data_IF_057072575087
#
_entry.id   IF_057072575087
#
_cell.length_a   1.000
_cell.length_b   1.000
_cell.length_c   1.000
_cell.angle_alpha   90.00
_cell.angle_beta   90.00
_cell.angle_gamma   90.00
#
_symmetry.space_group_name_H-M   'P 1'
#
loop_
_entity.id
_entity.type
_entity.pdbx_description
1 polymer ?
#
# COMPACT_ATOMS: atom_id res chain seq x y z
N UNK A 1 -15.70 -5.71 24.57
CA UNK A 1 -15.39 -5.39 23.11
C UNK A 1 -13.89 -5.84 23.18
N UNK A 2 -13.87 -7.06 22.76
CA UNK A 2 -12.41 -7.49 22.18
C UNK A 2 -11.39 -6.50 21.31
N UNK A 3 -10.39 -6.83 21.23
CA UNK A 3 -9.18 -5.82 20.90
C UNK A 3 -9.43 -5.43 19.30
N UNK A 4 -9.58 -6.47 18.29
CA UNK A 4 -10.25 -6.48 17.03
C UNK A 4 -11.70 -5.46 16.82
N UNK A 5 -12.78 -5.89 17.42
CA UNK A 5 -14.02 -5.34 17.10
C UNK A 5 -13.57 -3.65 17.69
N UNK A 6 -12.83 -3.11 18.61
CA UNK A 6 -12.00 -2.00 19.36
C UNK A 6 -11.29 -1.31 18.16
N UNK A 7 -10.45 -2.11 17.26
CA UNK A 7 -9.59 -1.82 16.21
C UNK A 7 -10.53 -1.32 14.72
N UNK A 8 -11.72 -2.08 14.71
CA UNK A 8 -12.14 -2.05 13.39
C UNK A 8 -13.66 -0.39 13.35
N UNK A 9 -13.64 -0.59 14.86
CA UNK A 9 -14.56 0.79 15.59
C UNK A 9 -13.68 1.94 15.44
N UNK A 10 -12.53 2.19 15.67
CA UNK A 10 -11.68 3.21 15.99
C UNK A 10 -11.56 3.42 14.20
N UNK A 11 -11.28 2.91 13.26
CA UNK A 11 -10.91 2.38 11.75
C UNK A 11 -12.01 3.34 11.38
N UNK A 12 -13.83 2.67 11.55
CA UNK A 12 -14.55 3.50 10.77
C UNK A 12 -14.88 4.89 11.39
N UNK A 13 -14.36 5.27 12.31
CA UNK A 13 -14.63 6.98 12.65
C UNK A 13 -13.34 7.71 12.22
N UNK A 14 -12.31 7.00 11.39
CA UNK A 14 -11.32 7.50 10.56
C UNK A 14 -11.13 7.09 9.31
N UNK A 15 -12.71 6.43 8.78
CA UNK A 15 -12.85 6.51 7.03
C UNK A 15 -12.70 7.82 6.89
N UNK A 16 -13.39 9.11 7.31
CA UNK A 16 -12.89 10.39 6.43
C UNK A 16 -11.53 10.74 6.28
N UNK A 17 -10.76 10.59 7.24
CA UNK A 17 -9.71 10.89 7.74
C UNK A 17 -8.68 10.04 6.54
N UNK A 18 -8.85 9.08 6.16
CA UNK A 18 -8.40 7.99 5.18
C UNK A 18 -8.57 8.28 3.83
N UNK A 19 -10.00 8.46 3.60
CA UNK A 19 -10.67 8.68 2.10
C UNK A 19 -9.45 10.16 2.25
N UNK A 20 -9.62 11.25 2.76
CA UNK A 20 -8.80 12.38 2.50
C UNK A 20 -7.30 12.29 2.31
N UNK A 21 -6.64 11.52 2.97
CA UNK A 21 -5.70 10.97 2.99
C UNK A 21 -5.29 10.42 1.51
N UNK A 22 -5.64 9.53 1.03
CA UNK A 22 -5.87 8.55 0.14
C UNK A 22 -6.04 10.07 -0.92
N UNK A 23 -6.72 10.86 -1.08
CA UNK A 23 -7.51 12.17 -2.22
C UNK A 23 -6.05 12.47 -2.37
N UNK A 24 -5.91 13.38 -1.22
CA UNK A 24 -4.44 14.21 -1.28
C UNK A 24 -3.32 13.39 -1.59
N UNK A 25 -3.21 12.64 -1.16
CA UNK A 25 -1.40 11.77 -1.61
C UNK A 25 -1.74 11.61 -2.99
N UNK A 26 -2.21 10.66 -3.41
CA UNK A 26 -3.12 10.81 -4.99
C UNK A 26 -2.40 11.73 -5.91
N UNK A 27 -3.47 12.81 -5.35
CA UNK A 27 -3.23 13.99 -5.92
C UNK A 27 -1.64 14.71 -6.30
N UNK A 28 -1.19 14.43 -4.68
CA UNK A 28 0.17 14.94 -5.15
C UNK A 28 0.91 14.22 -5.96
N UNK A 29 0.80 12.84 -5.75
CA UNK A 29 1.65 12.21 -6.88
C UNK A 29 1.12 12.27 -8.47
N UNK A 30 0.09 12.53 -8.75
CA UNK A 30 -0.52 12.69 -9.77
C UNK A 30 0.24 14.05 -10.38
N UNK A 31 0.22 14.85 -9.74
CA UNK A 31 0.84 16.23 -10.05
C UNK A 31 2.39 16.10 -10.57
N UNK A 32 3.29 15.48 -9.68
CA UNK A 32 4.42 15.14 -9.21
C UNK A 32 4.83 14.10 -10.79
N UNK A 33 4.13 13.82 -11.02
CA UNK A 33 4.43 12.53 -12.11
C UNK A 33 3.47 13.25 -13.43
N UNK A 34 2.33 13.99 -13.65
CA UNK A 34 2.53 14.79 -14.36
C UNK A 34 3.98 15.86 -14.32
N UNK A 35 4.00 16.31 -13.81
CA UNK A 35 5.34 17.70 -13.96
C UNK A 35 6.28 17.32 -13.93
N UNK A 36 7.08 15.71 -13.93
CA UNK A 36 8.27 15.04 -14.65
C UNK A 36 7.59 14.65 -15.50
N UNK A 37 7.04 14.58 -16.02
CA UNK A 37 6.59 14.28 -17.82
C UNK A 37 6.08 12.64 -17.54
N UNK A 38 5.77 12.03 -16.49
CA UNK A 38 5.66 10.61 -16.65
C UNK A 38 4.38 10.64 -17.32
N UNK A 39 3.88 9.47 -18.11
CA UNK A 39 2.67 9.19 -17.99
C UNK A 39 1.81 8.16 -17.23
N UNK A 40 1.15 8.05 -16.37
CA UNK A 40 0.32 7.01 -15.42
C UNK A 40 -0.75 7.60 -14.83
N UNK A 41 -1.33 6.37 -14.57
CA UNK A 41 -2.58 5.80 -13.67
C UNK A 41 -2.52 6.20 -12.15
N UNK A 42 -3.14 6.93 -11.96
CA UNK A 42 -3.14 7.61 -10.47
C UNK A 42 -4.57 6.51 -9.58
N UNK A 43 -5.07 5.87 -9.16
CA UNK A 43 -6.21 5.27 -8.03
C UNK A 43 -5.72 5.40 -6.74
N UNK A 44 -6.79 5.46 -5.96
CA UNK A 44 -6.56 5.20 -4.40
C UNK A 44 -7.58 4.21 -4.07
N UNK A 45 -7.61 3.46 -2.87
CA UNK A 45 -8.33 2.61 -2.23
C UNK A 45 -8.76 2.58 -0.74
N UNK A 46 -9.59 3.39 0.10
CA UNK A 46 -9.66 2.44 1.40
C UNK A 46 -10.06 1.06 1.46
N UNK A 47 -9.50 0.59 2.47
CA UNK A 47 -9.94 -0.59 2.73
C UNK A 47 -11.60 -0.63 3.72
N UNK A 48 -12.45 -1.34 2.78
CA UNK A 48 -13.65 -1.94 3.48
C UNK A 48 -13.59 -2.27 4.96
N UNK A 49 -14.02 -1.69 6.02
CA UNK A 49 -14.09 -2.21 7.41
C UNK A 49 -14.45 -3.61 7.12
N UNK A 50 -15.43 -4.05 6.85
CA UNK A 50 -15.47 -5.88 6.89
C UNK A 50 -14.80 -6.81 5.90
N UNK A 51 -14.11 -6.18 5.39
CA UNK A 51 -12.98 -7.19 4.72
C UNK A 51 -11.30 -6.78 5.72
N UNK A 52 -11.92 -5.59 6.10
CA UNK A 52 -10.42 -5.63 6.58
C UNK A 52 -10.59 -6.46 7.85
N UNK A 53 -11.14 -6.03 8.63
CA UNK A 53 -11.81 -7.14 9.89
C UNK A 53 -11.51 -9.04 9.64
N UNK A 54 -12.07 -9.43 8.49
CA UNK A 54 -11.68 -10.68 8.00
C UNK A 54 -10.21 -10.91 7.82
N UNK A 55 -9.40 -10.01 7.48
CA UNK A 55 -7.89 -10.11 7.13
C UNK A 55 -7.21 -10.33 8.55
N UNK A 56 -8.16 -9.27 8.92
CA UNK A 56 -7.13 -9.19 10.48
C UNK A 56 -7.44 -10.55 11.79
N UNK A 57 -8.48 -11.15 11.07
CA UNK A 57 -9.44 -12.11 12.22
C UNK A 57 -7.92 -13.39 11.44
N UNK A 58 -8.05 -13.70 10.29
CA UNK A 58 -7.57 -14.22 9.54
C UNK A 58 -5.85 -14.54 10.08
N UNK A 59 -5.24 -13.16 10.05
CA UNK A 59 -3.91 -13.20 10.66
C UNK A 59 -3.40 -13.43 12.52
N UNK A 60 -4.52 -13.24 13.02
CA UNK A 60 -4.19 -13.46 14.16
C UNK A 60 -4.24 -14.83 14.50
N UNK A 61 -5.19 -15.68 13.77
CA UNK A 61 -5.23 -17.04 13.79
C UNK A 61 -3.95 -17.55 13.54
N UNK A 62 -3.43 -17.16 12.85
CA UNK A 62 -2.33 -17.59 12.15
C UNK A 62 -1.20 -17.34 12.88
N UNK A 63 -0.95 -16.66 13.49
CA UNK A 63 0.23 -15.86 14.67
C UNK A 63 0.28 -17.05 15.67
N UNK A 64 1.98 -16.78 15.30
CA UNK A 64 2.67 -17.55 16.88
C UNK A 64 1.79 -17.15 17.96
N UNK A 65 1.74 -15.52 18.35
CA UNK A 65 1.19 -15.03 19.27
C UNK A 65 0.51 -14.20 18.98
N UNK A 66 -1.19 -13.80 19.50
CA UNK A 66 -2.12 -13.22 19.20
C UNK A 66 -1.87 -11.90 19.19
N UNK A 67 -2.66 -11.19 18.50
CA UNK A 67 -2.80 -9.43 18.85
C UNK A 67 -2.47 -8.96 20.08
N UNK A 68 -1.54 -8.41 20.80
CA UNK A 68 -1.75 -8.57 22.51
C UNK A 68 -2.66 -6.38 22.09
N UNK A 69 -1.96 -5.57 21.67
CA UNK A 69 -2.26 -4.25 21.30
C UNK A 69 -2.98 -3.58 20.46
N UNK A 70 -3.68 -2.66 20.10
CA UNK A 70 -3.88 -2.33 18.61
C UNK A 70 -2.26 -1.58 17.99
N UNK A 71 -1.54 -1.05 18.53
CA UNK A 71 0.01 -0.71 17.96
C UNK A 71 0.14 -2.26 16.79
N UNK A 72 0.01 -3.20 17.43
CA UNK A 72 0.85 -4.43 16.71
C UNK A 72 -0.11 -4.75 15.43
N UNK A 73 -1.33 -4.34 15.87
CA UNK A 73 -2.52 -4.27 14.85
C UNK A 73 -1.68 -3.53 13.34
N UNK A 74 -1.82 -2.23 13.96
CA UNK A 74 -1.21 -1.47 12.98
C UNK A 74 0.07 -1.17 12.51
N UNK A 75 0.79 -1.85 12.79
CA UNK A 75 1.92 -2.49 12.37
C UNK A 75 2.14 -3.23 11.28
N UNK A 76 0.91 -4.60 11.66
CA UNK A 76 1.22 -5.61 11.02
C UNK A 76 -0.11 -5.25 9.62
N UNK A 77 -0.67 -4.81 9.80
CA UNK A 77 -1.67 -3.86 8.60
C UNK A 77 -1.30 -2.83 8.00
N UNK A 78 -0.57 -2.86 7.10
CA UNK A 78 0.16 -1.75 6.15
C UNK A 78 -0.87 -0.91 5.31
N UNK A 79 -1.61 -1.00 4.43
CA UNK A 79 -2.56 -1.24 3.66
C UNK A 79 -4.29 0.02 4.27
N UNK A 80 -4.01 -0.03 4.80
CA UNK A 80 -5.60 0.87 5.19
C UNK A 80 -5.94 1.88 4.17
N UNK A 81 -4.73 2.83 3.70
CA UNK A 81 -4.65 3.82 2.11
C UNK A 81 -4.25 2.83 1.58
N UNK A 82 -4.65 2.71 0.28
CA UNK A 82 -3.80 2.17 -0.93
C UNK A 82 -3.99 3.20 -2.01
N UNK A 83 -2.61 3.54 -2.33
CA UNK A 83 -2.31 4.52 -3.80
C UNK A 83 -1.75 3.25 -4.56
N UNK A 84 -2.81 3.05 -6.13
CA UNK A 84 -2.12 2.48 -6.91
C UNK A 84 -1.01 3.36 -7.78
N UNK A 85 -0.25 3.27 -8.79
CA UNK A 85 0.51 4.17 -10.01
C UNK A 85 0.69 3.13 -10.78
N UNK A 86 -0.32 3.26 -12.02
CA UNK A 86 -0.29 2.11 -13.45
C UNK A 86 1.06 2.84 -14.27
N UNK A 87 1.76 2.53 -14.54
CA UNK A 87 2.97 3.18 -15.90
C UNK A 87 2.77 2.95 -16.75
N UNK A 88 2.29 3.49 -17.79
CA UNK A 88 2.67 3.17 -19.44
C UNK A 88 3.54 2.80 -20.04
N UNK A 89 4.65 3.34 -19.42
CA UNK A 89 6.44 2.77 -20.15
C UNK A 89 6.86 1.73 -18.39
N UNK A 90 7.39 1.45 -18.41
CA UNK A 90 7.78 0.29 -17.18
C UNK A 90 9.51 0.95 -16.68
N UNK A 91 10.36 1.90 -18.20
CA UNK A 91 11.40 2.38 -17.45
C UNK A 91 11.40 3.32 -16.86
N UNK A 92 10.31 4.25 -16.52
CA UNK A 92 10.12 5.31 -15.81
C UNK A 92 9.70 4.78 -14.72
N UNK A 93 9.65 3.48 -14.08
CA UNK A 93 9.89 2.97 -12.49
C UNK A 93 10.62 4.24 -11.51
N UNK A 94 11.96 3.71 -12.34
CA UNK A 94 13.20 4.33 -11.50
C UNK A 94 13.08 5.81 -10.93
N UNK A 95 11.79 6.63 -11.96
CA UNK A 95 11.84 8.24 -11.78
C UNK A 95 10.85 7.82 -10.76
N UNK A 96 9.79 7.10 -10.76
CA UNK A 96 8.80 7.10 -9.77
C UNK A 96 9.09 6.92 -8.58
N UNK A 97 9.98 5.56 -8.31
CA UNK A 97 10.80 5.66 -6.91
C UNK A 97 11.29 7.27 -6.53
N UNK A 98 12.07 7.65 -7.10
CA UNK A 98 12.92 8.48 -6.66
C UNK A 98 11.47 10.25 -6.48
N UNK A 99 10.43 9.70 -7.23
CA UNK A 99 9.27 10.95 -7.30
C UNK A 99 8.62 10.74 -5.53
N UNK A 100 8.14 9.07 -5.25
CA UNK A 100 8.19 8.44 -4.13
C UNK A 100 8.72 9.08 -2.61
N UNK A 101 10.06 8.74 -3.04
CA UNK A 101 10.93 9.15 -2.05
C UNK A 101 11.24 10.33 -1.76
N UNK A 102 11.13 11.45 -2.28
CA UNK A 102 10.97 13.17 -2.13
C UNK A 102 9.72 13.46 -1.53
N UNK A 103 8.16 12.58 -1.86
CA UNK A 103 6.78 13.06 -1.34
C UNK A 103 6.43 12.43 -0.02
N UNK A 104 7.11 11.66 0.24
CA UNK A 104 6.71 10.37 1.01
C UNK A 104 8.35 10.17 2.07
N UNK A 105 7.72 9.84 3.21
CA UNK A 105 8.74 9.19 3.81
C UNK A 105 8.45 7.45 3.27
N UNK A 106 9.67 6.54 3.27
CA UNK A 106 9.41 5.41 2.82
C UNK A 106 9.86 4.38 4.10
N UNK A 107 9.22 3.02 4.57
CA UNK A 107 9.34 2.82 5.20
C UNK A 107 9.92 1.49 5.04
N UNK A 108 9.27 0.83 4.05
CA UNK A 108 9.74 -0.67 3.14
C UNK A 108 9.25 -0.35 1.90
N UNK A 109 10.28 -1.32 1.10
CA UNK A 109 10.11 -1.07 -0.08
C UNK A 109 10.34 -2.63 -0.65
N UNK A 110 8.89 -3.41 -1.23
CA UNK A 110 9.14 -4.72 -1.82
C UNK A 110 9.09 -4.42 -3.76
N UNK A 111 9.52 -5.49 -4.32
CA UNK A 111 9.77 -5.96 -5.79
C UNK A 111 8.54 -6.81 -6.16
N UNK A 112 7.94 -7.03 -6.89
CA UNK A 112 7.25 -8.51 -7.53
C UNK A 112 7.37 -8.87 -8.88
N UNK A 113 8.40 -9.61 -8.94
CA UNK A 113 8.68 -10.39 -9.16
C UNK A 113 9.85 -10.57 -7.87
N UNK A 114 9.95 -11.23 -7.09
CA UNK A 114 11.07 -11.03 -6.38
C UNK A 114 12.55 -11.69 -7.23
N UNK A 115 13.90 -10.01 -7.25
CA UNK A 115 14.69 -10.68 -7.66
C UNK A 115 15.51 -11.40 -7.45
N UNK A 116 15.42 -12.11 -6.51
CA UNK A 116 15.96 -13.08 -5.59
C UNK A 116 15.90 -14.82 -6.01
N UNK A 117 14.92 -14.55 -7.13
CA UNK A 117 14.47 -15.93 -8.09
C UNK A 117 14.35 -16.08 -9.19
N UNK A 118 15.58 -16.39 -9.49
CA UNK A 118 15.23 -16.36 -11.49
C UNK A 118 14.29 -17.28 -11.83
N UNK A 119 13.39 -16.76 -13.20
CA UNK A 119 13.06 -17.57 -13.60
C UNK A 119 12.88 -18.99 -13.65
N UNK A 120 12.37 -19.77 -13.74
CA UNK A 120 12.79 -20.92 -14.15
C UNK A 120 12.02 -21.40 -15.26
N UNK A 121 11.06 -20.60 -15.83
CA UNK A 121 10.32 -20.88 -16.76
C UNK A 121 10.25 -19.61 -17.93
N UNK A 122 9.79 -19.60 -18.86
CA UNK A 122 9.56 -18.84 -19.95
C UNK A 122 8.84 -17.48 -19.90
N UNK A 123 9.38 -16.05 -19.43
CA UNK A 123 8.84 -14.70 -19.24
C UNK A 123 7.86 -14.43 -20.12
N UNK A 124 7.30 -15.04 -21.16
CA UNK A 124 6.68 -14.16 -22.30
C UNK A 124 5.33 -13.55 -21.30
N UNK A 125 4.58 -14.19 -20.57
CA UNK A 125 3.52 -13.91 -19.78
C UNK A 125 3.81 -13.43 -18.78
N UNK A 126 4.43 -12.77 -17.90
CA UNK A 126 4.90 -12.61 -16.54
C UNK A 126 4.31 -10.79 -16.82
N UNK A 127 3.16 -11.02 -16.73
CA UNK A 127 2.34 -9.61 -17.00
C UNK A 127 2.39 -8.96 -15.67
N UNK A 128 2.84 -9.29 -14.81
CA UNK A 128 2.82 -8.70 -13.16
C UNK A 128 4.24 -8.27 -12.60
N UNK A 129 4.74 -6.63 -12.91
CA UNK A 129 5.33 -6.26 -12.73
C UNK A 129 4.93 -5.01 -11.30
N UNK A 130 5.17 -5.04 -9.89
CA UNK A 130 4.87 -4.33 -9.28
C UNK A 130 6.31 -3.78 -8.40
N UNK A 131 6.37 -2.79 -7.95
CA UNK A 131 7.04 -2.06 -6.72
C UNK A 131 5.85 -1.66 -5.49
N UNK A 132 6.13 -1.99 -4.31
CA UNK A 132 5.32 -1.78 -2.93
C UNK A 132 5.76 -1.17 -2.29
N UNK A 133 5.43 0.25 -1.60
CA UNK A 133 6.07 0.81 -0.87
C UNK A 133 5.07 1.10 0.43
N UNK A 134 5.82 1.34 1.49
CA UNK A 134 4.82 1.73 3.01
C UNK A 134 5.30 3.06 3.44
N UNK A 135 5.00 3.83 3.70
CA UNK A 135 5.02 5.29 2.98
C UNK A 135 4.64 5.68 4.06
N UNK A 136 5.30 7.10 5.04
CA UNK A 136 4.04 8.05 5.76
C UNK A 136 4.30 9.32 5.22
N UNK A 137 3.34 10.73 5.17
CA UNK A 137 3.58 11.55 4.74
C UNK A 137 4.64 12.13 5.36
N UNK A 138 5.27 13.17 4.63
CA UNK A 138 6.26 14.10 5.37
C UNK A 138 5.58 15.18 6.14
#
# INVERSE_FOLDING_TARGET
MDLINQFIENYKKKLTFYENLGRISSSQLEDALQSAGIRAMVTYRIKNPGRLKSKILRRNVKRTVPYKNMKEIYEDIADLCGIRVSLYFPGDRIKVDSLISDLFQVIERKQFPEQSKPPTYNKRFSGYWANHYRVHMK
#
